data_IF_712442600119
#
_entry.id   IF_712442600119
#
_cell.length_a   1.000
_cell.length_b   1.000
_cell.length_c   1.000
_cell.angle_alpha   90.00
_cell.angle_beta   90.00
_cell.angle_gamma   90.00
#
_symmetry.space_group_name_H-M   'P 1'
#
loop_
_entity.id
_entity.type
_entity.pdbx_description
1 polymer ?
#
# COMPACT_ATOMS: atom_id res chain seq x y z
N UNK A 1 7.88 -8.77 27.89
CA UNK A 1 8.12 -10.12 27.01
C UNK A 1 7.65 -11.30 27.10
N UNK A 2 7.56 -11.56 28.65
CA UNK A 2 7.33 -12.61 28.97
C UNK A 2 6.04 -13.67 28.30
N UNK A 3 5.10 -12.78 28.44
CA UNK A 3 3.06 -13.35 28.35
C UNK A 3 3.43 -13.48 26.73
N UNK A 4 4.23 -13.49 25.73
CA UNK A 4 3.81 -13.65 24.48
C UNK A 4 4.47 -15.60 24.51
N UNK A 5 5.10 -15.94 25.55
CA UNK A 5 5.41 -17.35 25.10
C UNK A 5 4.40 -18.42 25.81
N UNK A 6 3.12 -17.50 26.43
CA UNK A 6 2.63 -18.71 27.58
C UNK A 6 1.20 -18.87 26.59
N UNK A 7 0.93 -18.07 25.31
CA UNK A 7 -0.42 -18.06 24.35
C UNK A 7 0.11 -19.21 23.41
N UNK A 8 1.43 -19.99 23.03
CA UNK A 8 1.91 -20.16 21.95
C UNK A 8 2.06 -21.84 22.18
N UNK A 9 1.93 -22.34 23.39
CA UNK A 9 1.92 -23.44 23.89
C UNK A 9 1.24 -24.39 23.70
N UNK A 10 -0.10 -23.84 23.57
CA UNK A 10 -1.64 -25.02 23.54
C UNK A 10 -1.59 -25.91 22.18
N UNK A 11 -0.82 -25.75 20.93
CA UNK A 11 -1.31 -26.02 19.90
C UNK A 11 -0.40 -27.07 19.05
N UNK A 12 0.37 -27.57 19.77
CA UNK A 12 1.65 -28.74 19.21
C UNK A 12 0.53 -29.95 19.34
N UNK A 13 -0.62 -30.21 18.19
CA UNK A 13 -0.39 -31.93 17.60
C UNK A 13 0.39 -31.72 16.49
N UNK A 14 1.52 -33.39 16.88
CA UNK A 14 2.51 -33.80 16.30
C UNK A 14 1.73 -34.25 14.55
N UNK A 15 2.65 -33.99 13.65
CA UNK A 15 2.40 -34.88 12.32
C UNK A 15 3.89 -35.28 11.90
N UNK A 16 4.27 -36.01 12.15
CA UNK A 16 5.03 -36.87 11.81
C UNK A 16 4.15 -38.00 10.22
N UNK A 17 5.01 -37.76 9.41
CA UNK A 17 5.21 -38.95 8.46
C UNK A 17 5.72 -38.44 6.86
N UNK A 18 6.74 -38.40 6.04
CA UNK A 18 7.01 -39.07 5.80
C UNK A 18 5.99 -39.20 3.97
N UNK A 19 6.76 -39.13 2.95
CA UNK A 19 7.90 -40.15 2.16
C UNK A 19 8.64 -39.26 1.31
N UNK A 20 9.90 -39.61 0.64
CA UNK A 20 10.23 -40.51 -0.33
C UNK A 20 10.97 -39.35 -1.35
N UNK A 21 11.97 -38.90 -0.85
CA UNK A 21 13.27 -38.18 -2.44
C UNK A 21 14.52 -37.93 -1.50
N UNK A 22 15.55 -38.45 -1.97
CA UNK A 22 16.70 -38.68 -1.35
C UNK A 22 17.54 -37.07 -2.02
N UNK A 23 17.10 -36.04 -1.94
CA UNK A 23 17.96 -35.20 -1.59
C UNK A 23 18.43 -34.57 -0.14
N UNK A 24 19.53 -34.41 0.12
CA UNK A 24 19.80 -34.30 0.61
C UNK A 24 19.49 -33.40 2.27
N UNK A 25 18.65 -33.30 2.42
CA UNK A 25 17.77 -32.10 3.41
C UNK A 25 18.87 -31.47 4.34
N UNK A 26 19.37 -30.33 4.30
CA UNK A 26 20.13 -30.06 4.79
C UNK A 26 19.37 -29.77 6.53
N UNK A 27 19.92 -30.01 7.48
CA UNK A 27 19.50 -30.37 9.21
C UNK A 27 19.71 -29.25 9.50
N UNK A 28 18.95 -29.26 10.62
CA UNK A 28 18.52 -28.39 11.46
C UNK A 28 19.78 -27.14 12.55
N UNK A 29 20.64 -28.19 12.40
CA UNK A 29 21.96 -26.99 12.95
C UNK A 29 22.29 -26.47 11.91
N UNK A 30 22.77 -27.03 10.62
CA UNK A 30 23.27 -26.60 9.37
C UNK A 30 22.55 -25.10 9.11
N UNK A 31 21.28 -25.71 9.00
CA UNK A 31 19.80 -24.55 9.04
C UNK A 31 19.93 -23.35 9.75
N UNK A 32 20.18 -23.87 11.01
CA UNK A 32 20.74 -22.56 12.29
C UNK A 32 21.79 -21.94 11.72
N UNK A 33 23.07 -22.62 11.69
CA UNK A 33 24.16 -21.82 11.04
C UNK A 33 24.21 -20.95 9.90
N UNK A 34 23.38 -21.51 9.14
CA UNK A 34 22.84 -20.54 8.05
C UNK A 34 22.50 -18.93 8.40
N UNK A 35 21.26 -19.29 9.01
CA UNK A 35 20.51 -18.20 9.19
C UNK A 35 21.56 -17.39 9.86
N UNK A 36 22.36 -17.38 11.12
CA UNK A 36 23.04 -17.13 11.59
C UNK A 36 24.17 -16.07 11.30
N UNK A 37 24.62 -16.74 9.82
CA UNK A 37 25.29 -16.47 9.35
C UNK A 37 24.93 -15.00 8.11
N UNK A 38 24.13 -15.87 7.84
CA UNK A 38 23.01 -14.77 6.94
C UNK A 38 22.88 -13.22 7.82
N UNK A 39 22.38 -13.31 8.91
CA UNK A 39 22.34 -12.28 9.99
C UNK A 39 23.77 -11.13 10.16
N UNK A 40 25.23 -12.16 10.46
CA UNK A 40 26.35 -11.72 10.28
C UNK A 40 26.41 -10.80 9.00
N UNK A 41 26.32 -11.38 8.23
CA UNK A 41 26.10 -10.51 6.77
C UNK A 41 25.02 -9.87 5.93
N UNK A 42 23.99 -9.23 6.99
CA UNK A 42 23.44 -8.67 6.62
C UNK A 42 23.91 -7.15 7.62
N UNK A 43 24.20 -7.20 9.04
CA UNK A 43 24.75 -6.38 9.82
C UNK A 43 25.77 -5.58 8.99
N UNK A 44 26.48 -6.84 9.08
CA UNK A 44 27.43 -6.24 8.27
C UNK A 44 27.56 -5.49 6.16
N UNK A 45 26.18 -5.26 5.67
CA UNK A 45 25.89 -5.03 5.17
C UNK A 45 25.04 -3.89 5.32
N UNK A 46 24.76 -3.33 6.66
CA UNK A 46 23.95 -2.77 7.17
C UNK A 46 24.84 -1.34 7.86
N UNK A 47 26.12 -2.07 7.86
CA UNK A 47 27.35 -1.24 8.61
C UNK A 47 27.90 -0.54 7.14
N UNK A 48 27.94 -1.06 6.08
CA UNK A 48 28.51 -0.60 4.70
C UNK A 48 28.32 -0.62 3.72
N UNK A 49 28.64 -0.34 2.37
CA UNK A 49 28.01 -1.01 1.03
C UNK A 49 28.59 -2.21 0.78
N UNK A 50 27.65 -3.28 0.61
CA UNK A 50 27.62 -4.35 0.40
C UNK A 50 27.27 -4.66 -1.09
N UNK A 51 28.30 -5.34 -2.43
CA UNK A 51 27.74 -4.73 -3.48
C UNK A 51 26.78 -6.11 -4.07
N UNK A 52 26.53 -7.27 -3.43
CA UNK A 52 25.70 -8.51 -3.36
C UNK A 52 24.32 -8.13 -2.23
N UNK A 53 24.13 -7.16 -1.77
CA UNK A 53 23.23 -7.08 -0.56
C UNK A 53 21.78 -7.48 -1.78
N UNK A 54 21.08 -6.89 -2.91
CA UNK A 54 20.35 -6.94 -3.49
C UNK A 54 19.70 -9.04 -3.50
N UNK A 55 21.19 -9.63 -3.94
CA UNK A 55 21.43 -11.23 -3.98
C UNK A 55 20.80 -11.43 -2.63
N UNK A 56 21.92 -11.09 -1.58
CA UNK A 56 21.45 -11.28 -0.09
C UNK A 56 20.35 -11.23 0.25
N UNK A 57 19.39 -10.32 -0.05
CA UNK A 57 18.04 -10.08 0.59
C UNK A 57 17.16 -10.89 -0.56
N UNK A 58 17.32 -11.37 -1.37
CA UNK A 58 16.96 -12.38 -2.34
C UNK A 58 16.84 -13.65 -1.54
N UNK A 59 17.91 -14.45 -1.00
CA UNK A 59 18.14 -15.38 -0.51
C UNK A 59 17.01 -15.46 1.05
N UNK A 60 17.39 -14.67 1.81
CA UNK A 60 16.73 -13.96 2.73
C UNK A 60 15.22 -14.11 2.54
N UNK A 61 14.91 -13.50 1.75
CA UNK A 61 13.55 -13.41 1.30
C UNK A 61 12.75 -15.00 1.44
N UNK A 62 13.34 -15.80 0.44
CA UNK A 62 13.28 -17.34 -0.02
C UNK A 62 13.49 -18.04 1.23
N UNK A 63 14.08 -17.85 2.39
CA UNK A 63 13.71 -18.08 3.84
C UNK A 63 12.88 -17.91 4.33
N UNK A 64 12.62 -16.85 4.32
CA UNK A 64 11.56 -15.86 4.98
C UNK A 64 9.94 -16.93 4.90
N UNK A 65 10.21 -17.20 3.72
CA UNK A 65 8.56 -18.09 3.24
C UNK A 65 8.49 -19.46 4.03
N UNK A 66 9.47 -19.92 4.73
CA UNK A 66 9.46 -21.31 5.13
C UNK A 66 9.83 -20.89 6.93
N UNK A 67 10.66 -20.05 7.21
CA UNK A 67 11.13 -19.93 8.32
C UNK A 67 10.89 -18.81 9.21
N UNK A 68 10.28 -17.95 8.70
CA UNK A 68 9.34 -16.44 9.44
C UNK A 68 8.49 -16.31 9.23
N UNK A 69 7.67 -15.79 10.37
CA UNK A 69 8.49 -15.21 11.60
C UNK A 69 8.79 -16.38 13.04
N UNK A 70 8.06 -17.79 12.90
CA UNK A 70 8.42 -18.45 14.07
C UNK A 70 9.50 -19.27 14.40
N UNK A 71 10.54 -19.55 13.28
CA UNK A 71 11.45 -20.88 12.92
C UNK A 71 12.31 -19.33 12.38
N UNK A 72 12.75 -18.02 13.14
CA UNK A 72 13.95 -16.96 12.76
C UNK A 72 13.91 -15.84 13.61
N UNK A 73 13.37 -16.18 14.80
CA UNK A 73 12.86 -14.97 16.00
C UNK A 73 14.35 -14.07 15.61
N UNK A 74 15.72 -14.66 15.53
CA UNK A 74 16.69 -13.66 15.15
C UNK A 74 16.59 -11.93 14.29
N UNK A 75 15.37 -12.81 12.77
CA UNK A 75 15.74 -11.81 11.95
C UNK A 75 14.11 -10.46 12.54
N UNK A 76 13.81 -11.38 13.50
CA UNK A 76 12.58 -10.03 13.71
C UNK A 76 13.13 -9.10 15.11
N UNK A 77 14.37 -10.09 15.29
CA UNK A 77 15.06 -8.67 16.39
C UNK A 77 15.79 -8.27 15.81
N UNK A 78 16.82 -8.85 14.57
CA UNK A 78 17.35 -7.81 13.87
C UNK A 78 16.55 -6.70 13.70
N UNK A 79 15.66 -6.99 12.48
CA UNK A 79 14.75 -5.51 11.85
C UNK A 79 14.48 -4.58 12.70
N UNK A 80 13.86 -5.06 14.29
CA UNK A 80 13.36 -4.03 15.08
C UNK A 80 14.50 -3.05 15.70
N UNK A 81 15.77 -3.74 15.96
CA UNK A 81 16.97 -3.42 16.18
C UNK A 81 17.49 -2.12 15.04
N UNK A 82 17.11 -2.27 13.63
CA UNK A 82 17.59 -1.54 12.58
C UNK A 82 16.58 -0.60 12.53
N UNK A 83 15.46 -1.08 12.60
CA UNK A 83 14.82 0.49 12.36
C UNK A 83 14.73 1.24 13.76
N UNK A 84 14.45 0.79 15.19
CA UNK A 84 15.24 1.98 16.32
C UNK A 84 16.59 2.48 15.83
N UNK A 85 18.01 2.10 15.08
CA UNK A 85 18.74 2.32 14.90
C UNK A 85 18.63 3.74 13.84
N UNK A 86 18.04 3.63 13.07
CA UNK A 86 17.53 4.04 11.92
C UNK A 86 16.61 5.02 12.33
N UNK A 87 16.04 5.21 13.46
CA UNK A 87 15.21 6.46 14.15
C UNK A 87 16.23 7.10 14.76
N UNK A 88 17.76 7.16 14.87
CA UNK A 88 18.19 7.47 15.72
C UNK A 88 19.29 8.13 15.05
N UNK A 89 20.04 7.45 14.03
CA UNK A 89 21.02 7.98 13.20
C UNK A 89 20.45 8.43 11.76
N UNK A 90 19.70 8.69 11.16
CA UNK A 90 18.89 9.17 10.09
C UNK A 90 18.83 8.14 8.85
N UNK A 91 18.96 8.89 7.90
CA UNK A 91 19.08 8.39 6.69
C UNK A 91 20.34 8.87 5.74
N UNK A 92 21.27 6.83 6.09
CA UNK A 92 22.63 6.84 5.23
C UNK A 92 22.08 5.62 4.61
N UNK A 93 23.64 5.72 3.22
CA UNK A 93 23.49 4.69 2.41
C UNK A 93 23.23 3.25 3.18
N UNK A 94 23.36 2.93 4.40
CA UNK A 94 23.26 1.35 5.21
C UNK A 94 21.61 1.89 5.19
N UNK A 95 21.09 3.01 5.51
CA UNK A 95 19.39 2.60 5.70
C UNK A 95 18.59 2.24 4.04
N UNK A 96 18.81 2.57 3.10
CA UNK A 96 18.86 1.63 2.31
C UNK A 96 18.61 -0.07 2.02
N UNK A 97 19.77 -0.42 2.68
CA UNK A 97 19.95 -2.20 3.29
C UNK A 97 19.29 -2.66 4.28
N UNK A 98 19.07 -1.69 5.01
CA UNK A 98 17.63 -2.24 5.90
C UNK A 98 16.49 -1.96 5.57
N UNK A 99 16.18 -1.05 4.39
CA UNK A 99 15.16 -0.92 4.28
C UNK A 99 14.78 -1.47 2.75
N UNK A 100 15.46 -2.33 2.24
CA UNK A 100 15.23 -3.25 1.53
C UNK A 100 14.95 -4.58 1.68
N UNK A 101 15.66 -5.17 2.92
CA UNK A 101 15.66 -6.53 3.65
C UNK A 101 14.02 -6.25 4.38
N UNK A 102 13.92 -5.19 4.94
CA UNK A 102 12.19 -5.20 5.48
C UNK A 102 11.74 -5.20 4.00
N UNK A 103 11.30 -4.29 3.34
CA UNK A 103 10.48 -4.49 2.25
C UNK A 103 10.68 -6.08 1.64
N UNK A 104 11.84 -6.70 1.26
CA UNK A 104 11.24 -7.84 0.78
C UNK A 104 10.87 -9.11 1.43
N UNK A 105 11.33 -8.98 2.87
CA UNK A 105 10.67 -9.84 4.19
C UNK A 105 9.05 -9.53 4.31
N UNK A 106 8.69 -8.72 4.42
CA UNK A 106 7.10 -8.16 4.73
C UNK A 106 6.87 -8.31 3.29
N UNK A 107 7.16 -8.34 1.98
CA UNK A 107 6.77 -8.77 0.67
C UNK A 107 6.54 -10.04 0.97
N UNK A 108 7.41 -10.98 0.74
CA UNK A 108 6.97 -12.58 1.12
C UNK A 108 6.08 -12.82 2.62
N UNK A 109 5.98 -12.17 3.22
CA UNK A 109 4.85 -12.69 3.97
C UNK A 109 3.49 -12.06 3.75
N UNK A 110 3.69 -10.98 3.23
CA UNK A 110 2.10 -10.60 2.38
C UNK A 110 1.92 -11.86 1.55
N UNK A 111 2.38 -12.32 0.71
CA UNK A 111 2.18 -13.54 -0.29
C UNK A 111 1.77 -14.65 0.32
N UNK A 112 1.75 -15.05 1.41
CA UNK A 112 0.97 -16.15 2.04
C UNK A 112 -0.27 -16.22 1.82
N UNK A 113 -0.81 -17.22 1.38
CA UNK A 113 -2.57 -17.20 1.33
C UNK A 113 -2.99 -18.09 2.58
N UNK A 114 -2.31 -18.39 3.55
CA UNK A 114 -2.83 -19.90 4.62
C UNK A 114 -3.49 -18.98 5.63
N UNK A 115 -4.47 -19.26 5.86
CA UNK A 115 -4.91 -18.27 7.24
C UNK A 115 -3.85 -18.41 8.35
N UNK A 116 -3.38 -19.48 8.70
CA UNK A 116 -2.27 -19.24 9.96
C UNK A 116 -1.30 -18.49 9.40
N UNK A 117 -0.68 -18.68 8.58
CA UNK A 117 0.48 -17.27 8.07
C UNK A 117 -0.26 -16.04 7.52
N UNK A 118 -1.54 -15.97 7.85
CA UNK A 118 -2.10 -14.08 7.72
C UNK A 118 -1.51 -14.23 9.11
N UNK A 119 -2.36 -14.93 9.79
CA UNK A 119 -2.39 -14.19 11.50
C UNK A 119 -1.09 -13.98 12.19
N UNK A 120 -0.09 -15.67 11.22
CA UNK A 120 1.15 -14.76 12.16
C UNK A 120 1.46 -13.63 11.08
N UNK A 121 2.06 -12.97 10.32
CA UNK A 121 1.91 -11.65 9.46
C UNK A 121 1.12 -10.46 10.12
N UNK A 122 -0.25 -10.91 11.06
CA UNK A 122 -1.04 -9.80 12.33
C UNK A 122 -0.36 -9.77 13.24
N UNK A 123 0.59 -10.65 13.59
CA UNK A 123 1.41 -10.76 15.07
C UNK A 123 2.61 -9.53 14.35
N UNK A 124 3.27 -9.88 13.15
CA UNK A 124 4.12 -8.77 12.64
C UNK A 124 3.79 -7.45 12.62
N UNK A 125 2.41 -7.42 12.06
CA UNK A 125 1.73 -6.11 11.89
C UNK A 125 1.74 -5.39 13.48
N UNK A 126 1.17 -6.08 14.11
CA UNK A 126 1.40 -5.22 15.81
C UNK A 126 2.95 -4.59 16.70
N UNK A 127 3.82 -5.76 16.12
CA UNK A 127 5.08 -5.77 16.51
C UNK A 127 5.82 -4.55 15.76
N UNK A 128 5.42 -4.68 14.42
CA UNK A 128 6.27 -4.23 13.62
C UNK A 128 5.97 -2.22 13.16
N UNK A 129 4.36 -2.09 13.72
CA UNK A 129 3.67 -1.12 13.17
C UNK A 129 4.66 0.19 13.74
N UNK A 130 4.73 0.73 15.67
CA UNK A 130 5.18 1.50 15.63
C UNK A 130 6.68 2.17 15.37
N UNK A 131 7.60 0.95 15.09
CA UNK A 131 8.79 1.65 14.75
C UNK A 131 9.38 1.57 13.82
N UNK A 132 8.40 0.90 12.72
CA UNK A 132 8.57 1.22 11.33
C UNK A 132 7.67 2.58 11.02
N UNK A 133 6.68 3.02 11.52
CA UNK A 133 5.87 4.22 11.45
C UNK A 133 6.11 5.56 12.17
N UNK A 134 7.44 4.94 12.95
CA UNK A 134 8.45 6.32 13.26
C UNK A 134 9.83 6.61 12.38
N UNK A 135 10.25 5.59 11.88
CA UNK A 135 10.86 5.96 10.79
C UNK A 135 10.41 6.28 9.55
N UNK A 136 9.18 6.05 9.15
CA UNK A 136 8.24 6.47 8.09
C UNK A 136 8.19 8.18 8.50
N UNK A 137 7.43 8.88 9.29
CA UNK A 137 7.69 9.87 9.88
C UNK A 137 8.81 10.81 9.96
N UNK A 138 10.10 9.80 9.75
CA UNK A 138 11.21 10.76 10.11
C UNK A 138 11.81 11.07 8.80
N UNK A 139 10.83 10.24 7.35
CA UNK A 139 11.34 9.99 6.31
C UNK A 139 10.45 11.36 5.71
N UNK A 140 9.32 11.35 6.38
CA UNK A 140 8.25 12.43 5.96
C UNK A 140 8.78 13.93 6.32
N UNK A 141 9.17 14.19 7.57
CA UNK A 141 10.34 15.35 7.88
C UNK A 141 11.55 15.50 7.24
N UNK A 142 11.67 14.88 6.78
CA UNK A 142 13.16 14.99 6.06
C UNK A 142 12.49 15.53 4.26
N UNK A 143 11.73 15.24 4.03
CA UNK A 143 11.30 15.32 2.70
C UNK A 143 10.84 16.42 2.91
N UNK A 144 10.23 16.97 3.73
CA UNK A 144 9.46 18.29 4.12
C UNK A 144 10.79 19.21 4.18
N UNK A 145 11.74 19.18 4.91
CA UNK A 145 12.82 20.21 5.08
C UNK A 145 13.79 20.60 3.73
N UNK A 146 13.41 19.28 2.76
CA UNK A 146 14.33 19.68 1.39
C UNK A 146 14.08 20.50 1.04
N UNK A 147 14.78 21.62 0.52
CA UNK A 147 14.47 23.04 -0.48
C UNK A 147 14.62 22.49 -1.35
N UNK A 148 13.95 22.90 -2.42
CA UNK A 148 13.41 22.84 -4.02
C UNK A 148 15.03 22.35 -4.59
N UNK A 149 15.96 22.70 -4.02
CA UNK A 149 17.61 22.27 -4.90
C UNK A 149 17.70 20.73 -4.84
N UNK A 150 17.14 19.94 -4.03
CA UNK A 150 17.67 18.77 -3.23
C UNK A 150 16.11 17.54 -3.96
N UNK A 151 15.47 18.06 -4.23
CA UNK A 151 14.19 16.98 -5.25
C UNK A 151 15.24 16.25 -6.09
N UNK A 152 16.14 16.52 -6.82
CA UNK A 152 17.14 15.33 -7.48
C UNK A 152 17.35 14.36 -7.34
N UNK A 153 17.40 14.22 -5.47
CA UNK A 153 18.11 13.51 -5.11
C UNK A 153 17.48 11.73 -5.43
N UNK A 154 17.94 11.03 -6.33
CA UNK A 154 17.76 10.00 -6.58
C UNK A 154 17.56 8.27 -5.10
N UNK A 155 18.36 8.49 -4.54
CA UNK A 155 18.80 7.80 -3.16
C UNK A 155 17.48 8.13 -2.48
N UNK A 156 17.28 9.32 -2.05
CA UNK A 156 16.29 9.18 -1.01
C UNK A 156 14.43 8.64 -1.62
N UNK A 157 14.48 8.90 -2.76
CA UNK A 157 13.39 8.44 -3.60
C UNK A 157 13.38 6.88 -3.81
N UNK A 158 14.91 6.25 -3.76
CA UNK A 158 14.86 4.65 -3.67
C UNK A 158 14.82 4.18 -2.80
N UNK A 159 15.13 4.91 -2.03
CA UNK A 159 14.64 4.32 -0.48
C UNK A 159 12.89 4.72 -0.24
N UNK A 160 12.12 5.64 -0.16
CA UNK A 160 11.59 6.26 0.09
C UNK A 160 10.39 4.87 -0.65
N UNK A 161 10.55 4.70 -1.77
CA UNK A 161 10.23 3.36 -2.49
C UNK A 161 9.68 1.97 -1.52
N UNK A 162 11.05 1.51 -1.15
CA UNK A 162 10.81 0.26 0.03
C UNK A 162 10.66 0.42 1.10
N UNK A 163 10.82 1.81 1.83
CA UNK A 163 10.18 2.31 2.90
C UNK A 163 8.37 2.33 3.03
N UNK A 164 8.43 3.32 2.44
CA UNK A 164 6.79 3.34 1.95
C UNK A 164 5.97 2.23 1.45
N UNK A 165 6.65 1.61 0.21
CA UNK A 165 5.99 0.11 0.02
C UNK A 165 6.02 -0.93 1.01
N UNK A 166 7.25 -0.90 1.84
CA UNK A 166 7.27 -1.68 3.49
C UNK A 166 6.21 -1.62 4.33
N UNK A 167 5.61 0.06 4.52
CA UNK A 167 4.67 0.67 5.87
C UNK A 167 3.40 1.00 5.10
N UNK A 168 3.56 0.63 3.90
CA UNK A 168 1.82 0.34 3.04
C UNK A 168 1.56 -0.74 3.18
N UNK A 169 2.84 -2.06 2.65
CA UNK A 169 2.07 -3.30 2.67
C UNK A 169 1.84 -3.55 4.44
N UNK A 170 2.88 -3.43 5.08
CA UNK A 170 2.05 -3.78 6.53
C UNK A 170 0.29 -3.16 6.90
N UNK A 171 0.59 -2.14 6.87
CA UNK A 171 -0.82 -1.33 7.03
C UNK A 171 -2.17 -2.28 5.79
N UNK A 172 -2.04 -2.73 5.39
CA UNK A 172 -3.09 -3.12 4.08
C UNK A 172 -2.96 -4.82 4.60
N UNK A 173 -2.14 -5.25 5.18
CA UNK A 173 -2.08 -6.83 5.31
C UNK A 173 -1.86 -6.82 6.13
N UNK A 174 -1.24 -6.80 7.04
CA UNK A 174 -0.75 -7.25 8.95
C UNK A 174 -1.59 -6.62 9.64
N UNK A 175 -2.80 -6.25 9.13
CA UNK A 175 -4.04 -6.16 10.07
C UNK A 175 -5.59 -6.70 9.64
N UNK A 176 -6.21 -7.52 10.48
CA UNK A 176 -7.44 -7.78 9.77
C UNK A 176 -8.00 -7.08 9.51
N UNK A 177 -8.40 -5.84 11.02
CA UNK A 177 -9.12 -4.97 11.30
C UNK A 177 -8.19 -3.32 11.76
N UNK A 178 -7.45 -2.48 10.78
CA UNK A 178 -6.70 -2.02 10.98
C UNK A 178 -7.22 -0.68 11.79
N UNK A 179 -8.30 -0.53 11.77
CA UNK A 179 -9.06 0.66 12.49
C UNK A 179 -9.46 0.45 14.56
N UNK A 180 -9.60 -0.92 14.51
CA UNK A 180 -9.14 -1.52 15.83
C UNK A 180 -8.04 -1.30 16.53
N UNK A 181 -7.37 -1.55 15.50
CA UNK A 181 -5.83 -0.97 16.25
C UNK A 181 -5.39 0.48 16.53
N UNK A 182 -5.31 1.12 17.66
CA UNK A 182 -5.05 2.34 18.47
C UNK A 182 -4.47 3.28 17.60
N UNK A 183 -3.19 3.11 16.87
CA UNK A 183 -2.61 3.97 16.20
C UNK A 183 -2.63 3.83 14.53
N UNK A 184 -3.74 2.85 14.69
CA UNK A 184 -3.99 2.43 12.69
C UNK A 184 -4.65 3.54 12.40
N UNK A 185 -5.63 4.71 12.77
CA UNK A 185 -6.89 5.56 12.17
C UNK A 185 -5.38 7.04 11.76
N UNK A 186 -4.46 6.82 12.72
CA UNK A 186 -3.26 7.74 13.28
C UNK A 186 -2.34 7.93 11.35
N UNK A 187 -2.20 6.15 11.58
CA UNK A 187 -1.11 6.10 10.43
C UNK A 187 -1.58 5.72 8.99
N UNK A 188 -3.19 5.83 8.98
CA UNK A 188 -3.63 6.48 7.66
C UNK A 188 -3.92 8.14 7.32
N UNK A 189 -4.10 8.63 8.40
CA UNK A 189 -3.78 9.91 8.55
C UNK A 189 -2.58 10.57 7.97
N UNK A 190 -1.31 10.09 8.71
CA UNK A 190 -0.26 10.37 7.91
C UNK A 190 0.19 9.61 6.67
N UNK A 191 -0.53 8.56 6.23
CA UNK A 191 -0.48 8.14 4.77
C UNK A 191 -0.75 9.13 3.76
N UNK A 192 -2.09 9.74 4.02
CA UNK A 192 -2.83 11.10 3.78
C UNK A 192 -2.00 12.35 3.34
N UNK A 193 -1.10 12.59 4.27
CA UNK A 193 0.01 13.81 4.68
C UNK A 193 0.55 13.76 3.57
N UNK A 194 1.61 12.55 2.92
CA UNK A 194 2.35 12.27 2.55
C UNK A 194 1.91 12.15 0.93
N UNK A 195 0.78 11.85 0.75
CA UNK A 195 -0.22 11.37 -0.69
C UNK A 195 -0.71 13.19 -1.01
N UNK A 196 -0.59 13.80 -0.12
CA UNK A 196 -0.97 15.18 -0.49
C UNK A 196 0.50 15.96 -0.54
N UNK A 197 1.37 15.45 0.16
CA UNK A 197 2.95 16.38 0.06
C UNK A 197 3.50 16.07 -1.28
N UNK A 198 3.21 14.33 -1.80
CA UNK A 198 3.95 14.09 -3.19
C UNK A 198 3.13 14.76 -4.62
N UNK A 199 1.82 15.15 -4.21
CA UNK A 199 1.03 15.60 -5.22
C UNK A 199 1.08 17.25 -5.39
N UNK A 200 1.37 17.52 -4.24
CA UNK A 200 1.92 19.21 -4.26
C UNK A 200 3.35 19.29 -4.46
N UNK A 201 4.01 18.25 -4.30
CA UNK A 201 5.25 18.38 -5.08
C UNK A 201 5.41 18.78 -6.54
N UNK A 202 4.23 17.30 -7.37
CA UNK A 202 4.53 16.42 -8.69
C UNK A 202 4.06 18.17 -9.36
N UNK A 203 3.04 19.20 -8.20
CA UNK A 203 2.18 20.40 -9.43
C UNK A 203 3.22 21.52 -9.14
N UNK A 204 3.89 21.60 -8.01
CA UNK A 204 5.04 22.60 -8.12
C UNK A 204 6.03 22.70 -8.55
N UNK A 205 6.70 21.61 -8.76
CA UNK A 205 7.53 20.84 -9.29
C UNK A 205 7.95 20.13 -10.53
N UNK A 206 6.74 20.10 -11.53
CA UNK A 206 6.70 19.23 -12.38
C UNK A 206 7.95 18.74 -13.27
N UNK A 207 8.28 20.07 -14.11
CA UNK A 207 9.31 19.97 -14.91
C UNK A 207 10.94 19.27 -14.50
N UNK A 208 11.03 19.11 -12.98
CA UNK A 208 11.95 18.62 -12.47
C UNK A 208 11.98 17.11 -12.12
N UNK A 209 10.14 17.33 -11.60
CA UNK A 209 10.29 15.66 -10.95
C UNK A 209 9.81 14.60 -11.81
N UNK A 210 9.54 15.14 -12.95
CA UNK A 210 9.01 14.70 -14.27
C UNK A 210 10.49 13.76 -14.86
N UNK A 211 11.46 14.46 -14.68
CA UNK A 211 12.90 13.56 -14.62
C UNK A 211 13.57 13.05 -13.46
N UNK A 212 12.95 12.62 -12.88
CA UNK A 212 13.22 12.09 -11.43
C UNK A 212 12.28 10.55 -11.52
N UNK A 213 13.38 9.07 -12.01
CA UNK A 213 12.33 7.87 -12.59
C UNK A 213 11.94 7.46 -11.33
N UNK A 214 12.60 7.51 -10.25
CA UNK A 214 12.74 7.28 -8.83
C UNK A 214 11.14 7.50 -8.51
N UNK A 215 10.97 9.23 -8.18
CA UNK A 215 10.15 10.16 -7.67
C UNK A 215 8.60 9.40 -8.34
N UNK A 216 8.69 9.15 -9.63
CA UNK A 216 7.53 9.06 -10.34
C UNK A 216 7.24 7.41 -10.39
N UNK A 217 8.11 6.43 -9.87
CA UNK A 217 7.52 5.26 -9.51
C UNK A 217 7.43 5.02 -7.90
N UNK A 218 8.00 5.62 -7.32
CA UNK A 218 7.28 5.72 -6.04
C UNK A 218 6.19 6.27 -5.91
N UNK A 219 5.59 7.47 -6.52
CA UNK A 219 4.43 8.05 -6.30
C UNK A 219 3.33 7.44 -6.91
N UNK A 220 3.79 6.83 -8.09
CA UNK A 220 2.63 5.75 -8.71
C UNK A 220 2.70 4.18 -7.78
N UNK A 221 3.35 4.03 -7.04
CA UNK A 221 3.38 3.00 -5.92
C UNK A 221 2.62 3.47 -4.78
N UNK A 222 3.03 4.58 -4.42
CA UNK A 222 1.67 4.69 -2.89
C UNK A 222 0.62 5.38 -3.60
N UNK A 223 0.27 5.97 -4.20
CA UNK A 223 -1.33 5.87 -5.20
C UNK A 223 -2.11 4.54 -5.08
N UNK A 224 -1.37 3.58 -5.62
CA UNK A 224 -1.63 1.89 -6.18
C UNK A 224 -1.75 1.53 -4.44
N UNK A 225 -1.20 1.70 -3.64
CA UNK A 225 -1.24 1.07 -2.50
C UNK A 225 -2.45 2.23 -1.63
N UNK A 226 -2.42 2.99 -1.98
CA UNK A 226 -3.45 4.07 -0.89
C UNK A 226 -5.06 3.01 -1.41
N UNK A 227 -5.30 2.78 -3.07
CA UNK A 227 -6.32 2.07 -3.36
C UNK A 227 -6.75 1.13 -3.09
N UNK A 228 -5.52 0.29 -2.50
CA UNK A 228 -5.56 -0.58 -2.11
C UNK A 228 -5.78 -0.69 -0.51
N UNK A 229 -5.47 0.22 0.30
CA UNK A 229 -5.53 0.41 1.48
C UNK A 229 -7.21 0.89 2.06
N UNK A 230 -7.45 1.40 1.09
CA UNK A 230 -9.08 2.22 1.22
C UNK A 230 -9.86 1.26 1.17
N UNK A 231 -9.57 -0.09 0.23
CA UNK A 231 -10.38 -0.81 -0.23
C UNK A 231 -10.66 -2.05 1.13
N UNK A 232 -9.31 -2.10 1.76
CA UNK A 232 -8.82 -3.37 2.50
C UNK A 232 -9.71 -2.83 3.63
N UNK A 233 -9.29 -1.62 4.04
CA UNK A 233 -9.48 -1.32 5.55
C UNK A 233 -10.32 0.31 5.56
N UNK A 234 -11.40 0.57 5.12
CA UNK A 234 -12.10 1.53 4.91
C UNK A 234 -12.44 2.17 6.13
N UNK A 235 -12.92 1.86 7.01
CA UNK A 235 -13.04 2.60 8.04
C UNK A 235 -11.79 3.53 8.93
N UNK A 236 -10.72 2.72 8.82
CA UNK A 236 -9.45 3.21 9.01
C UNK A 236 -9.21 4.61 8.76
N UNK A 237 -10.20 5.46 8.03
CA UNK A 237 -10.21 6.33 7.07
C UNK A 237 -10.98 7.63 7.93
N UNK A 238 -11.72 7.06 8.72
CA UNK A 238 -12.23 7.94 9.47
C UNK A 238 -11.68 9.25 9.95
N UNK A 239 -10.28 9.61 10.38
CA UNK A 239 -9.84 10.31 11.07
C UNK A 239 -8.85 10.99 9.96
N UNK A 240 -8.61 10.27 8.34
CA UNK A 240 -8.05 11.00 7.45
C UNK A 240 -9.50 11.71 6.44
N UNK A 241 -10.51 11.47 7.16
CA UNK A 241 -11.84 12.13 5.98
C UNK A 241 -11.75 12.03 5.04
N UNK A 242 -12.65 10.95 5.05
CA UNK A 242 -13.20 10.18 3.23
C UNK A 242 -13.76 11.44 2.45
N UNK A 243 -14.44 12.06 3.00
CA UNK A 243 -14.37 13.15 1.87
C UNK A 243 -13.16 13.76 0.87
N UNK A 244 -12.22 14.59 2.05
CA UNK A 244 -10.66 15.09 1.73
C UNK A 244 -10.51 13.93 0.73
N UNK A 245 -9.87 12.60 0.77
CA UNK A 245 -9.79 11.47 0.56
C UNK A 245 -9.95 11.27 -0.87
N UNK A 246 -11.12 11.31 -0.90
CA UNK A 246 -11.99 11.06 -2.02
C UNK A 246 -11.43 12.47 -3.26
N UNK A 247 -11.95 13.84 -2.37
CA UNK A 247 -11.80 15.15 -3.23
C UNK A 247 -10.55 14.71 -4.19
N UNK A 248 -9.32 14.61 -3.23
CA UNK A 248 -7.95 14.66 -3.65
C UNK A 248 -7.69 13.54 -4.91
N UNK A 249 -7.80 12.26 -4.88
CA UNK A 249 -8.97 11.69 -6.04
C UNK A 249 -9.12 11.89 -7.23
N UNK A 250 -10.34 12.52 -7.41
CA UNK A 250 -11.14 13.59 -8.23
C UNK A 250 -9.97 14.58 -8.51
N UNK A 251 -9.16 15.46 -7.72
CA UNK A 251 -9.01 16.57 -8.60
C UNK A 251 -7.21 16.12 -9.14
N UNK A 252 -6.83 15.19 -8.67
CA UNK A 252 -5.70 14.03 -9.57
C UNK A 252 -6.36 13.94 -10.94
N UNK A 253 -7.43 13.55 -11.12
CA UNK A 253 -8.31 12.74 -12.10
C UNK A 253 -7.98 13.72 -13.04
N UNK A 254 -8.70 14.94 -12.75
CA UNK A 254 -9.02 16.16 -13.11
C UNK A 254 -7.52 16.89 -13.79
N UNK A 255 -6.57 17.01 -12.94
CA UNK A 255 -5.34 17.37 -13.40
C UNK A 255 -5.07 16.62 -14.38
N UNK A 256 -4.63 15.08 -14.26
CA UNK A 256 -3.85 14.51 -15.22
C UNK A 256 -4.38 14.30 -16.57
N UNK A 257 -5.60 13.83 -16.95
CA UNK A 257 -7.04 13.74 -17.63
C UNK A 257 -6.30 14.44 -18.75
N UNK A 258 -6.18 15.99 -18.59
CA UNK A 258 -5.64 16.92 -19.69
C UNK A 258 -4.23 17.00 -20.20
N UNK A 259 -3.44 15.85 -19.20
CA UNK A 259 -1.90 16.39 -19.22
C UNK A 259 -1.93 15.91 -20.86
N UNK A 260 -1.11 16.67 -21.33
CA UNK A 260 -0.52 15.91 -22.73
C UNK A 260 1.26 15.46 -21.94
N UNK A 261 1.19 14.08 -21.88
CA UNK A 261 2.59 13.13 -21.56
C UNK A 261 3.34 12.76 -22.44
N UNK A 262 5.18 12.46 -22.68
CA UNK A 262 5.70 12.17 -23.33
C UNK A 262 5.30 10.86 -23.44
N UNK A 263 5.44 9.78 -24.57
CA UNK A 263 4.86 8.54 -24.58
C UNK A 263 5.61 7.68 -24.07
N UNK A 264 6.58 7.89 -23.35
CA UNK A 264 7.23 6.84 -22.61
C UNK A 264 6.97 7.17 -21.01
N UNK A 265 5.99 7.93 -20.63
CA UNK A 265 5.26 8.19 -19.39
C UNK A 265 3.66 7.69 -19.40
N UNK A 266 3.23 7.33 -20.56
CA UNK A 266 1.97 6.79 -20.83
C UNK A 266 1.74 6.35 -19.68
N UNK A 267 2.01 4.86 -19.77
CA UNK A 267 2.49 3.51 -19.06
C UNK A 267 2.16 4.33 -17.42
N UNK A 268 3.17 5.35 -17.24
CA UNK A 268 2.90 5.68 -15.70
C UNK A 268 1.78 6.42 -15.41
N UNK A 269 1.05 7.02 -16.38
CA UNK A 269 -0.08 7.88 -16.52
C UNK A 269 -1.18 7.02 -16.30
N UNK A 270 -1.46 6.65 -17.04
CA UNK A 270 -2.67 5.51 -17.14
C UNK A 270 -2.72 4.42 -15.43
N UNK A 271 -1.60 3.91 -15.18
CA UNK A 271 -1.10 3.40 -13.96
C UNK A 271 -1.76 3.85 -12.59
N UNK A 272 -1.51 5.63 -13.16
CA UNK A 272 -1.77 6.64 -11.62
C UNK A 272 -3.51 6.74 -12.05
N UNK A 273 -3.99 7.35 -12.85
CA UNK A 273 -5.32 7.54 -13.54
C UNK A 273 -6.15 5.91 -13.14
N UNK A 274 -5.84 4.91 -13.03
CA UNK A 274 -6.70 3.41 -12.68
C UNK A 274 -6.48 3.24 -11.34
N UNK A 275 -5.46 4.11 -10.74
CA UNK A 275 -5.24 3.93 -9.15
C UNK A 275 -6.41 5.19 -8.51
N UNK A 276 -6.38 5.99 -8.73
CA UNK A 276 -7.71 6.59 -8.42
C UNK A 276 -9.16 6.81 -8.70
N UNK A 277 -9.55 5.91 -10.02
CA UNK A 277 -10.45 5.28 -10.23
C UNK A 277 -11.12 4.53 -9.55
N UNK A 278 -9.81 3.33 -8.95
CA UNK A 278 -10.33 2.24 -8.38
C UNK A 278 -11.09 2.65 -7.22
N UNK A 279 -9.30 4.08 -6.55
CA UNK A 279 -10.00 4.96 -5.10
C UNK A 279 -11.62 5.60 -4.86
N UNK A 280 -12.18 5.96 -6.19
CA UNK A 280 -13.84 6.38 -5.87
C UNK A 280 -14.36 4.96 -6.13
N UNK A 281 -13.84 4.19 -7.04
CA UNK A 281 -14.88 3.11 -7.10
C UNK A 281 -14.92 2.15 -5.91
N UNK A 282 -14.13 1.96 -4.81
CA UNK A 282 -13.99 1.53 -3.62
C UNK A 282 -14.79 2.06 -2.84
N UNK A 283 -15.04 3.67 -2.58
CA UNK A 283 -15.78 4.49 -1.68
C UNK A 283 -17.15 4.08 -2.51
N UNK A 284 -17.76 4.09 -3.29
CA UNK A 284 -18.86 4.22 -3.85
C UNK A 284 -19.47 2.64 -3.31
N UNK A 285 -18.35 1.59 -3.39
CA UNK A 285 -18.83 0.03 -3.39
C UNK A 285 -18.79 -0.13 -1.53
N UNK A 286 -17.93 0.82 -0.98
CA UNK A 286 -18.05 0.38 0.83
C UNK A 286 -19.52 1.18 1.45
N UNK A 287 -20.27 -0.55 2.01
CA UNK A 287 -21.33 -0.26 2.19
C UNK A 287 -21.47 0.30 3.26
N UNK A 288 -20.78 0.96 3.85
CA UNK A 288 -20.45 1.79 5.48
C UNK A 288 -20.78 2.66 5.08
N UNK A 289 -20.10 3.23 4.33
CA UNK A 289 -19.75 4.92 3.72
C UNK A 289 -21.68 5.24 2.98
N UNK A 290 -22.19 4.40 2.37
CA UNK A 290 -23.45 4.22 1.15
C UNK A 290 -24.56 4.39 2.37
N UNK A 291 -24.38 2.79 3.08
CA UNK A 291 -26.03 2.99 3.68
C UNK A 291 -25.59 3.16 5.69
N UNK A 292 -24.40 4.03 5.96
CA UNK A 292 -24.30 4.29 7.47
C UNK A 292 -23.88 3.30 8.22
N UNK A 293 -23.53 2.54 9.64
CA UNK A 293 -22.98 1.75 9.90
C UNK A 293 -23.77 0.82 9.91
N UNK A 294 -23.39 -0.78 9.96
CA UNK A 294 -24.16 -1.76 10.34
C UNK A 294 -24.28 -2.63 11.18
N UNK A 295 -25.20 -3.49 11.27
CA UNK A 295 -25.84 -4.16 12.40
C UNK A 295 -24.40 -5.00 13.31
N UNK A 296 -23.84 -5.44 12.71
CA UNK A 296 -22.34 -5.67 13.19
C UNK A 296 -21.18 -5.20 14.14
N UNK A 297 -21.34 -3.45 13.83
CA UNK A 297 -20.57 -2.55 14.17
C UNK A 297 -20.97 -2.38 15.21
N UNK A 298 -19.83 -2.34 16.18
CA UNK A 298 -19.80 -1.82 17.79
C UNK A 298 -18.20 -1.14 17.62
N UNK A 299 -18.48 -0.45 18.85
CA UNK A 299 -17.14 0.10 19.69
C UNK A 299 -16.84 0.89 18.76
N UNK A 300 -15.23 0.74 18.66
CA UNK A 300 -14.58 1.68 17.28
C UNK A 300 -14.90 1.64 16.02
N UNK A 301 -15.65 0.50 15.48
CA UNK A 301 -16.01 0.41 14.71
C UNK A 301 -17.42 0.77 14.05
N UNK A 302 -18.12 0.87 15.53
CA UNK A 302 -19.26 1.78 15.16
C UNK A 302 -19.17 3.70 14.53
N UNK A 303 -17.82 4.14 15.98
CA UNK A 303 -17.04 5.31 15.85
C UNK A 303 -17.37 5.43 14.23
N UNK A 304 -15.99 5.03 13.78
CA UNK A 304 -15.49 5.02 12.49
C UNK A 304 -16.18 5.19 11.50
N UNK A 305 -17.67 3.99 11.61
CA UNK A 305 -18.23 3.77 9.81
C UNK A 305 -19.54 5.10 10.85
N UNK A 306 -19.92 5.64 11.32
CA UNK A 306 -20.76 6.82 11.22
C UNK A 306 -20.21 7.92 11.16
N UNK A 307 -18.77 8.48 11.27
CA UNK A 307 -17.81 9.20 10.74
C UNK A 307 -17.60 9.46 9.41
N UNK A 308 -17.29 8.02 8.70
CA UNK A 308 -17.27 7.44 7.21
C UNK A 308 -18.50 7.94 6.55
N UNK A 309 -19.67 7.61 6.71
CA UNK A 309 -20.69 7.80 6.01
C UNK A 309 -21.14 9.59 6.24
N UNK A 310 -20.83 9.88 7.24
CA UNK A 310 -21.06 11.37 7.02
C UNK A 310 -19.97 12.45 6.37
N UNK A 311 -18.95 11.94 6.32
CA UNK A 311 -17.87 12.50 4.90
C UNK A 311 -18.32 12.17 3.94
N UNK A 312 -18.68 11.05 3.81
CA UNK A 312 -19.01 10.37 2.12
C UNK A 312 -20.39 11.22 1.77
N UNK A 313 -20.94 11.51 2.47
CA UNK A 313 -22.59 12.45 2.17
C UNK A 313 -22.15 13.81 2.04
N UNK A 314 -21.05 14.10 2.53
CA UNK A 314 -20.42 15.72 2.18
C UNK A 314 -19.30 15.55 0.85
N UNK A 315 -18.72 14.34 0.59
CA UNK A 315 -18.38 14.84 -0.50
C UNK A 315 -19.03 14.43 -1.91
N UNK A 316 -20.34 13.73 -1.35
CA UNK A 316 -21.10 13.58 -2.51
C UNK A 316 -22.37 15.20 -2.73
N UNK A 317 -21.86 15.99 -1.77
CA UNK A 317 -22.77 16.81 -2.05
C UNK A 317 -21.83 17.90 -2.81
N UNK A 318 -20.47 18.08 -2.68
CA UNK A 318 -18.92 18.97 -3.50
C UNK A 318 -19.16 17.90 -5.49
N UNK A 319 -19.40 16.71 -5.22
CA UNK A 319 -19.23 15.99 -6.45
C UNK A 319 -20.48 15.41 -6.66
N UNK A 320 -21.40 16.02 -8.19
CA UNK A 320 -22.60 15.36 -8.39
C UNK A 320 -21.78 13.89 -8.74
N UNK A 321 -23.20 12.89 -8.86
CA UNK A 321 -22.50 11.00 -9.59
C UNK A 321 -22.45 11.56 -10.89
N UNK A 322 -23.03 12.53 -11.58
CA UNK A 322 -23.06 12.99 -13.08
C UNK A 322 -21.74 12.96 -13.73
N UNK A 323 -20.87 13.95 -13.14
CA UNK A 323 -19.90 14.70 -13.22
C UNK A 323 -18.61 13.83 -12.79
N UNK A 324 -18.85 12.97 -11.79
CA UNK A 324 -17.93 11.98 -11.18
C UNK A 324 -17.84 10.84 -12.33
N UNK A 325 -18.84 10.32 -13.22
CA UNK A 325 -19.15 9.28 -14.22
C UNK A 325 -18.42 10.20 -15.67
N UNK A 326 -18.94 11.34 -16.01
CA UNK A 326 -17.77 12.02 -17.37
C UNK A 326 -16.61 12.51 -16.79
N UNK A 327 -16.36 12.63 -15.38
CA UNK A 327 -14.69 12.63 -15.50
C UNK A 327 -14.17 11.10 -15.43
N UNK A 328 -14.77 9.74 -15.04
CA UNK A 328 -14.55 8.65 -15.09
C UNK A 328 -14.20 8.23 -16.82
N UNK A 329 -15.42 8.76 -17.45
CA UNK A 329 -15.09 8.50 -19.00
C UNK A 329 -14.16 8.80 -19.56
N UNK A 330 -13.79 10.24 -19.15
CA UNK A 330 -12.80 11.02 -20.35
C UNK A 330 -11.38 10.52 -19.39
N UNK A 331 -11.13 10.15 -18.49
CA UNK A 331 -9.96 9.17 -18.04
C UNK A 331 -9.87 8.03 -18.70
N UNK A 332 -10.26 7.54 -18.88
CA UNK A 332 -10.10 5.73 -19.18
C UNK A 332 -11.34 5.23 -20.33
N UNK A 333 -12.25 5.78 -20.26
CA UNK A 333 -13.12 5.10 -21.32
C UNK A 333 -13.19 6.04 -22.87
N UNK A 334 -12.97 6.94 -23.17
CA UNK A 334 -12.47 7.35 -24.17
C UNK A 334 -11.45 6.95 -25.27
N UNK A 335 -11.66 6.57 -26.35
CA UNK A 335 -10.92 6.11 -27.31
C UNK A 335 -9.85 6.78 -27.55
N UNK A 336 -8.32 6.62 -28.00
CA UNK A 336 -7.84 7.40 -28.88
C UNK A 336 -8.11 7.29 -30.31
N UNK A 337 -8.34 8.06 -31.01
CA UNK A 337 -8.54 8.47 -32.22
C UNK A 337 -7.09 7.71 -33.25
N UNK A 338 -5.92 7.90 -32.86
CA UNK A 338 -5.05 6.89 -33.34
C UNK A 338 -5.21 5.38 -33.33
N UNK A 339 -5.69 5.11 -31.55
CA UNK A 339 -6.03 3.40 -31.77
C UNK A 339 -7.42 2.75 -32.38
N UNK A 340 -8.04 3.89 -32.43
CA UNK A 340 -9.33 3.74 -33.76
C UNK A 340 -9.05 3.42 -34.94
N UNK A 341 -7.68 4.16 -35.42
CA UNK A 341 -7.45 3.79 -36.77
C UNK A 341 -6.64 2.49 -36.72
N UNK A 342 -5.70 2.33 -35.78
CA UNK A 342 -4.99 1.11 -35.84
C UNK A 342 -5.73 -0.24 -35.97
N UNK A 343 -6.88 -0.01 -35.10
CA UNK A 343 -7.70 -0.81 -35.18
C UNK A 343 -8.53 -1.01 -36.08
N UNK A 344 -9.40 -0.14 -36.61
CA UNK A 344 -9.35 -0.36 -38.23
C UNK A 344 -8.94 -0.33 -39.34
N UNK A 345 -7.08 -0.74 -39.30
CA UNK A 345 -6.78 -1.24 -40.10
C UNK A 345 -6.63 -2.85 -39.89
N UNK A 346 -6.52 -3.74 -38.84
CA UNK A 346 -6.22 -4.50 -38.40
C UNK A 346 -7.48 -5.44 -36.69
N UNK A 347 -8.52 -5.19 -37.61
CA UNK A 347 -9.42 -5.88 -36.37
C UNK A 347 -9.44 -6.85 -36.00
N UNK A 348 -8.93 -8.11 -36.12
CA UNK A 348 -8.70 -9.41 -35.88
C UNK A 348 -7.98 -9.37 -34.83
N UNK A 349 -6.64 -8.75 -34.93
CA UNK A 349 -5.61 -8.54 -33.80
C UNK A 349 -6.58 -8.07 -32.36
N UNK A 350 -7.67 -7.40 -32.17
CA UNK A 350 -8.23 -6.97 -31.55
C UNK A 350 -9.54 -6.96 -31.46
N UNK A 351 -10.34 -8.02 -31.46
CA UNK A 351 -11.44 -8.81 -31.53
C UNK A 351 -12.65 -8.10 -30.48
N UNK A 352 -11.64 -7.39 -29.44
CA UNK A 352 -12.74 -6.65 -28.85
C UNK A 352 -12.77 -5.81 -28.24
N UNK A 353 -12.56 -5.11 -29.48
CA UNK A 353 -12.17 -3.71 -29.32
C UNK A 353 -10.67 -3.06 -29.10
N UNK A 354 -10.86 -1.68 -29.49
CA UNK A 354 -9.40 -0.61 -29.15
C UNK A 354 -9.47 -1.05 -27.50
N UNK A 355 -8.47 -0.41 -26.51
CA UNK A 355 -8.23 -0.75 -25.61
C UNK A 355 -9.06 -1.28 -24.36
N UNK A 356 -10.54 -2.07 -25.04
CA UNK A 356 -11.55 -3.04 -24.11
C UNK A 356 -10.94 -3.92 -22.92
N UNK A 357 -9.71 -4.31 -23.02
CA UNK A 357 -8.78 -5.33 -22.38
C UNK A 357 -7.98 -4.42 -21.31
N UNK A 358 -7.73 -3.35 -21.43
CA UNK A 358 -7.11 -2.44 -20.72
C UNK A 358 -7.08 -2.26 -19.10
N UNK A 359 -6.09 -2.13 -18.40
CA UNK A 359 -6.37 -2.19 -17.08
C UNK A 359 -7.20 -0.70 -16.73
N UNK A 360 -6.77 -0.03 -17.51
CA UNK A 360 -7.68 1.54 -17.09
C UNK A 360 -8.76 1.82 -17.56
N UNK A 361 -9.18 0.89 -19.17
CA UNK A 361 -10.69 0.85 -19.39
C UNK A 361 -10.94 0.10 -18.17
N UNK A 362 -10.64 -1.10 -18.15
CA UNK A 362 -11.54 -1.59 -16.84
C UNK A 362 -11.43 -1.29 -15.45
N UNK A 363 -10.73 -0.16 -15.09
CA UNK A 363 -11.06 0.49 -13.57
C UNK A 363 -12.33 1.57 -13.91
N UNK A 364 -12.03 2.05 -14.83
CA UNK A 364 -13.09 3.32 -15.35
C UNK A 364 -14.41 2.48 -15.27
N UNK A 365 -14.24 1.83 -15.96
CA UNK A 365 -16.25 0.31 -16.35
C UNK A 365 -16.05 0.25 -15.18
N UNK A 366 -15.29 -0.30 -14.15
CA UNK A 366 -15.45 -0.61 -12.46
C UNK A 366 -16.28 0.29 -12.01
N UNK A 367 -15.38 1.91 -12.18
CA UNK A 367 -15.79 2.88 -11.35
C UNK A 367 -17.67 3.70 -11.49
N UNK A 368 -17.94 3.67 -13.15
CA UNK A 368 -19.01 3.91 -13.69
C UNK A 368 -20.26 2.35 -13.24
N UNK A 369 -19.52 1.26 -13.14
CA UNK A 369 -20.38 0.31 -12.62
C UNK A 369 -20.65 0.79 -10.84
N UNK A 370 -19.84 1.44 -10.15
CA UNK A 370 -19.84 1.32 -8.85
C UNK A 370 -20.74 2.62 -8.62
N UNK A 371 -20.68 3.98 -9.41
CA UNK A 371 -21.02 4.69 -9.20
C UNK A 371 -22.78 4.59 -9.83
N UNK A 372 -23.13 3.88 -10.46
CA UNK A 372 -24.42 3.64 -10.86
C UNK A 372 -25.08 2.56 -9.66
N UNK A 373 -24.45 1.94 -8.26
CA UNK A 373 -24.84 1.38 -7.72
C UNK A 373 -25.51 2.51 -6.85
N UNK A 374 -27.22 2.42 -6.42
CA UNK A 374 -27.57 3.49 -5.87
C UNK A 374 -27.15 3.58 -4.22
N UNK A 375 -27.20 4.41 -3.69
CA UNK A 375 -27.53 4.75 -2.09
C UNK A 375 -27.43 6.34 -1.83
N UNK A 376 -28.66 6.68 -1.67
CA UNK A 376 -28.98 7.86 -1.20
C UNK A 376 -30.52 7.90 -0.30
N UNK A 377 -31.07 7.00 -0.61
CA UNK A 377 -32.80 7.46 -0.24
C UNK A 377 -33.38 6.94 1.14
N UNK A 378 -32.05 6.37 2.03
CA UNK A 378 -32.45 6.38 3.06
C UNK A 378 -32.56 7.63 3.81
N UNK A 379 -33.35 8.68 4.06
CA UNK A 379 -33.32 9.71 4.58
C UNK A 379 -32.89 9.64 5.90
N UNK A 380 -31.29 9.95 6.67
CA UNK A 380 -31.11 9.28 8.22
C UNK A 380 -32.03 9.64 9.00
N UNK A 381 -32.31 8.39 9.60
CA UNK A 381 -32.88 8.14 10.83
C UNK A 381 -32.98 9.55 11.67
N UNK A 382 -33.06 10.32 11.54
CA UNK A 382 -33.32 11.86 12.41
C UNK A 382 -33.46 11.14 13.88
N UNK A 383 -32.29 11.03 14.60
CA UNK A 383 -31.90 10.38 16.18
C UNK A 383 -33.22 11.15 16.73
N UNK A 384 -34.02 9.69 16.90
CA UNK A 384 -35.38 9.68 18.13
C UNK A 384 -35.05 9.90 18.87
N UNK A 385 -35.87 10.96 19.37
CA UNK A 385 -36.16 12.08 20.54
C UNK A 385 -35.33 11.44 21.84
N UNK A 386 -34.18 12.04 22.76
CA UNK A 386 -33.50 11.32 23.98
C UNK A 386 -34.51 10.75 24.71
#
# INVERSE_FOLDING_TARGET
>A
MSSIREDLEHGRLTKSCLVGGSGSAINAEEKGAIKERLLQLLKAATEGSLPHLPELTMVVRKLCRFDFPLNWDGLARFLLAELQALRARGFSEAALGVVLVLHQVLKEQSTKRLLSSRREFHQLGGLLLEPLGAVWALKMEHLQRLKNGSLADDRLWRLGRHLDGSFLLLLAQGFAHLHEHPSGPQMIQMVKEQVEFLLALLQSHSQQLIQCPFFLKNLKSVLKWWALLFHAHPLAFARANVASVLHASVEVLRTLTGLQVPQEMRAWLEAVLRSQLLMIAHGFNTVSFRKGPQPNHQGPALEAANACHGQFVEFLRGHPVGDLCELACCAALRLPQDEVQEWLQDPEDQLLGPQCQTELHQAGSFCIKALGQAPLDVPMLEPGPP
#
